data_IF_464762045980
#
_entry.id   IF_464762045980
#
_cell.length_a   1.000
_cell.length_b   1.000
_cell.length_c   1.000
_cell.angle_alpha   90.00
_cell.angle_beta   90.00
_cell.angle_gamma   90.00
#
_symmetry.space_group_name_H-M   'P 1'
#
loop_
_entity.id
_entity.type
_entity.pdbx_description
1 polymer ?
#
# COMPACT_ATOMS: atom_id res chain seq x y z
N UNK A 1 -5.67 9.68 2.49
CA UNK A 1 -4.66 10.09 1.92
C UNK A 1 -4.01 11.21 2.71
N UNK A 2 -3.12 11.32 3.96
CA UNK A 2 -3.43 12.46 5.11
C UNK A 2 -2.22 12.86 5.40
N UNK A 3 -1.50 14.22 5.50
CA UNK A 3 -0.38 14.95 5.91
C UNK A 3 -0.22 14.61 7.41
N UNK A 4 -0.84 14.00 8.23
CA UNK A 4 -0.84 13.57 9.49
C UNK A 4 -2.00 12.68 9.85
N UNK A 5 -1.61 11.81 10.76
CA UNK A 5 -2.07 11.01 11.12
C UNK A 5 -2.01 10.21 12.15
N UNK A 6 -2.85 9.00 12.66
CA UNK A 6 -2.36 8.23 14.04
C UNK A 6 -1.02 7.62 13.91
N UNK A 7 -0.17 7.14 12.20
CA UNK A 7 1.34 6.42 12.18
C UNK A 7 2.21 8.25 12.34
N UNK A 8 1.49 9.29 12.29
CA UNK A 8 2.87 10.21 12.29
C UNK A 8 2.30 11.03 10.75
N UNK A 9 3.68 11.91 10.33
CA UNK A 9 3.10 12.37 9.00
C UNK A 9 3.16 11.98 7.64
N UNK A 10 2.94 12.31 6.89
CA UNK A 10 2.88 11.90 5.28
C UNK A 10 2.13 10.08 5.44
N UNK A 11 0.64 9.21 5.75
CA UNK A 11 0.69 8.64 6.02
C UNK A 11 -0.93 8.35 4.74
N UNK A 12 -1.54 6.94 4.54
CA UNK A 12 -2.54 6.32 4.37
C UNK A 12 -3.15 5.95 5.91
N UNK A 13 -4.22 6.31 5.95
CA UNK A 13 -5.05 5.64 7.08
C UNK A 13 -6.17 5.01 6.44
N UNK A 14 -6.19 3.95 7.00
CA UNK A 14 -5.45 3.07 7.77
C UNK A 14 -4.57 2.45 6.67
N UNK A 15 -3.42 1.99 7.28
CA UNK A 15 -1.97 1.66 6.65
C UNK A 15 -1.87 0.28 6.40
N UNK A 16 -2.84 -0.86 7.12
CA UNK A 16 -3.14 -1.73 6.60
C UNK A 16 -4.15 -1.96 6.35
N UNK A 17 -4.44 -2.79 4.53
CA UNK A 17 -6.22 -3.40 4.72
C UNK A 17 -6.65 -4.63 4.55
N UNK A 18 -7.54 -5.42 4.89
CA UNK A 18 -7.82 -6.93 4.53
C UNK A 18 -8.75 -6.63 3.34
N UNK A 19 -8.80 -7.67 2.22
CA UNK A 19 -9.79 -7.32 1.18
C UNK A 19 -9.72 -8.84 0.69
N UNK A 20 -10.97 -9.07 0.02
CA UNK A 20 -11.26 -10.24 -1.00
C UNK A 20 -11.02 -10.04 -2.55
N UNK A 21 -10.63 -10.85 -2.80
CA UNK A 21 -10.50 -10.34 -4.70
C UNK A 21 -11.86 -10.55 -5.03
N UNK A 22 -12.34 -8.89 -6.26
CA UNK A 22 -13.16 -8.48 -6.39
C UNK A 22 -13.47 -7.37 -5.62
N UNK A 23 -12.97 -6.85 -4.40
CA UNK A 23 -13.15 -5.88 -3.68
C UNK A 23 -12.63 -4.56 -4.57
N UNK A 24 -13.27 -3.41 -3.96
CA UNK A 24 -12.24 -1.76 -4.10
C UNK A 24 -12.06 -1.17 -3.27
N UNK A 25 -10.86 -1.05 -3.35
CA UNK A 25 -10.35 -0.01 -2.31
C UNK A 25 -9.96 1.09 -2.66
N UNK A 26 -10.88 2.01 -2.49
CA UNK A 26 -10.68 3.87 -2.15
C UNK A 26 -10.22 4.34 -1.58
N UNK A 27 -9.22 4.81 -2.31
CA UNK A 27 -7.86 6.02 -1.85
C UNK A 27 -8.45 7.23 -1.99
N UNK A 28 -8.96 8.07 -0.73
CA UNK A 28 -9.68 9.59 -0.97
C UNK A 28 -8.17 10.80 -0.80
N UNK A 29 -8.62 11.08 -1.47
CA UNK A 29 -7.61 12.56 -1.61
C UNK A 29 -7.95 13.45 -0.82
N UNK A 30 -7.79 13.28 0.34
CA UNK A 30 -8.42 14.15 1.78
C UNK A 30 -7.04 15.66 2.13
N UNK A 31 -6.37 15.07 1.90
CA UNK A 31 -5.12 16.29 1.74
C UNK A 31 -4.34 16.26 0.49
N UNK A 32 -3.94 17.29 -0.03
CA UNK A 32 -3.78 17.52 -1.34
C UNK A 32 -1.45 17.45 -0.79
N UNK A 33 -0.92 16.90 -2.36
CA UNK A 33 -0.32 16.42 -1.83
C UNK A 33 0.26 14.83 -2.12
N UNK A 34 -0.83 13.87 -2.62
CA UNK A 34 -0.70 13.13 -2.94
C UNK A 34 -1.31 12.07 -3.67
N UNK A 35 -0.57 10.67 -3.95
CA UNK A 35 -0.57 10.20 -5.30
C UNK A 35 -0.84 8.84 -4.18
N UNK A 36 -0.83 8.06 -4.99
CA UNK A 36 -0.87 6.36 -4.71
C UNK A 36 -0.29 5.52 -6.07
N UNK A 37 0.55 4.74 -5.84
CA UNK A 37 1.57 4.10 -6.78
C UNK A 37 1.90 2.66 -6.11
N UNK A 38 2.02 1.43 -7.19
CA UNK A 38 2.45 0.18 -6.32
C UNK A 38 3.47 0.40 -6.27
N UNK A 39 4.15 -0.60 -4.99
CA UNK A 39 5.86 -0.32 -4.87
C UNK A 39 6.10 -1.95 -5.94
N UNK A 40 7.15 -1.58 -6.95
CA UNK A 40 7.90 -2.56 -7.18
C UNK A 40 8.24 -3.69 -6.57
N UNK A 41 8.10 -5.35 -6.68
CA UNK A 41 8.17 -6.46 -6.46
C UNK A 41 7.09 -6.55 -4.82
N UNK A 42 6.07 -5.75 -5.12
CA UNK A 42 5.29 -5.99 -3.72
C UNK A 42 3.71 -6.04 -4.90
N UNK A 43 3.92 -6.92 -5.70
CA UNK A 43 2.14 -6.48 -5.88
C UNK A 43 2.17 -8.28 -6.62
N UNK A 44 1.13 -8.97 -6.70
CA UNK A 44 1.11 -10.48 -7.07
C UNK A 44 1.10 -10.53 -9.02
N UNK A 45 2.30 -11.66 -9.06
CA UNK A 45 2.29 -11.64 -10.55
C UNK A 45 1.11 -11.55 -11.36
N UNK A 46 1.34 -10.88 -12.79
CA UNK A 46 -0.03 -10.98 -13.20
C UNK A 46 -0.48 -9.78 -12.71
N UNK A 47 -0.42 -8.87 -11.97
CA UNK A 47 -1.07 -7.52 -11.52
C UNK A 47 -0.43 -6.53 -12.43
N UNK A 48 -0.61 -5.65 -13.18
CA UNK A 48 -0.21 -4.50 -14.07
C UNK A 48 0.28 -3.53 -12.95
N UNK A 49 1.26 -3.17 -12.75
CA UNK A 49 1.71 -1.96 -12.16
C UNK A 49 0.59 -0.86 -12.49
N UNK A 50 0.61 -0.12 -11.02
CA UNK A 50 -0.67 0.80 -11.20
C UNK A 50 -0.39 2.76 -10.74
N UNK A 51 -1.00 3.25 -10.85
CA UNK A 51 -0.17 5.16 -10.43
C UNK A 51 -1.76 6.11 -10.42
N UNK A 52 -1.94 6.20 -9.65
CA UNK A 52 -2.99 7.35 -9.42
C UNK A 52 -2.84 8.68 -9.91
N UNK A 53 -3.79 9.86 -9.81
CA UNK A 53 -3.14 10.96 -10.44
C UNK A 53 -2.78 11.47 -9.02
N UNK A 54 -2.04 12.74 -9.03
CA UNK A 54 -1.76 13.82 -7.50
C UNK A 54 -3.25 14.25 -7.36
N UNK A 55 -3.68 14.31 -6.10
CA UNK A 55 -4.71 15.19 -5.48
C UNK A 55 -5.97 14.54 -6.22
N UNK A 56 -5.75 13.56 -7.01
CA UNK A 56 -6.99 12.36 -7.51
C UNK A 56 -7.52 11.66 -6.59
N UNK A 57 -8.74 11.01 -6.26
CA UNK A 57 -9.47 9.44 -5.79
C UNK A 57 -9.00 8.87 -7.01
N UNK A 58 -7.98 7.56 -6.15
CA UNK A 58 -8.41 6.48 -6.88
C UNK A 58 -8.43 5.27 -6.64
N UNK A 59 -9.21 4.22 -7.43
CA UNK A 59 -9.76 3.04 -6.94
C UNK A 59 -8.95 2.04 -7.65
N UNK A 60 -8.53 1.15 -6.57
CA UNK A 60 -8.28 0.07 -7.08
C UNK A 60 -8.67 -1.04 -7.00
N UNK A 61 -9.52 -1.78 -7.86
CA UNK A 61 -10.16 -3.07 -7.97
C UNK A 61 -8.56 -4.06 -7.78
N UNK A 62 -8.92 -5.08 -6.46
CA UNK A 62 -8.14 -5.86 -6.31
C UNK A 62 -8.35 -7.49 -6.70
N UNK A 63 -8.41 -8.14 -7.77
CA UNK A 63 -8.68 -9.34 -8.25
C UNK A 63 -7.76 -10.76 -8.05
N UNK A 64 -6.21 -10.35 -7.79
CA UNK A 64 -5.59 -11.79 -7.83
C UNK A 64 -5.14 -11.39 -5.74
N UNK A 65 -5.24 -12.73 -5.39
CA UNK A 65 -4.62 -13.02 -4.23
C UNK A 65 -3.31 -12.55 -3.87
N UNK A 66 -2.77 -12.12 -2.75
CA UNK A 66 -1.51 -11.40 -2.76
C UNK A 66 -1.39 -10.76 -1.32
N UNK A 67 -0.20 -10.21 -1.45
CA UNK A 67 -0.17 -8.64 -0.99
C UNK A 67 0.36 -7.30 -1.89
N UNK A 68 -0.52 -6.50 -1.90
CA UNK A 68 -0.20 -5.05 -2.32
C UNK A 68 0.52 -4.22 -1.77
N UNK A 69 1.94 -4.04 -2.14
CA UNK A 69 2.53 -2.91 -1.48
C UNK A 69 2.28 -1.38 -2.02
N UNK A 70 1.58 -0.53 -1.57
CA UNK A 70 1.33 1.25 -2.16
C UNK A 70 2.43 2.00 -1.42
N UNK A 71 2.52 2.50 -1.99
CA UNK A 71 3.26 3.93 -2.12
C UNK A 71 3.15 5.70 -1.90
N UNK A 72 2.77 6.49 -1.23
CA UNK A 72 2.43 7.70 -2.21
C UNK A 72 4.09 8.32 -2.55
N UNK A 73 4.54 8.41 -4.40
CA UNK A 73 5.69 9.00 -4.42
C UNK A 73 5.95 9.67 -4.48
N UNK A 74 5.92 11.28 -3.88
CA UNK A 74 6.86 11.98 -3.10
C UNK A 74 7.17 11.83 -1.92
N UNK A 75 6.07 11.06 -0.98
CA UNK A 75 6.04 10.93 0.12
C UNK A 75 6.96 9.37 0.82
N UNK A 76 7.21 8.41 -0.38
CA UNK A 76 7.85 7.22 0.00
C UNK A 76 9.47 7.40 1.12
N UNK A 77 9.81 7.96 0.54
CA UNK A 77 11.56 8.22 1.73
C UNK A 77 10.78 8.52 3.36
N UNK A 78 9.73 9.45 3.43
CA UNK A 78 8.94 10.08 4.25
C UNK A 78 8.30 8.52 5.21
N UNK A 79 8.31 7.04 4.46
CA UNK A 79 7.42 6.31 4.77
C UNK A 79 5.99 6.59 4.45
N UNK A 80 5.12 7.14 3.58
CA UNK A 80 4.01 6.96 2.81
C UNK A 80 3.77 5.82 2.30
N UNK A 81 3.63 4.60 2.94
CA UNK A 81 3.22 2.90 2.36
C UNK A 81 1.89 3.34 3.30
N UNK A 82 0.91 1.77 2.58
CA UNK A 82 0.38 1.13 3.00
C UNK A 82 0.34 -0.39 2.62
N UNK A 83 -0.46 -1.69 3.04
CA UNK A 83 0.11 -2.50 2.30
C UNK A 83 -1.33 -3.37 2.62
N UNK A 84 -2.24 -4.16 1.26
CA UNK A 84 -3.13 -4.41 1.38
C UNK A 84 -3.32 -5.52 1.05
N UNK A 85 -3.30 -6.74 1.76
CA UNK A 85 -3.45 -8.24 1.96
C UNK A 85 -4.98 -8.75 1.35
N UNK A 86 -5.20 -9.70 0.09
CA UNK A 86 -6.26 -10.07 -0.84
C UNK A 86 -6.19 -11.11 -0.74
N UNK A 87 -7.38 -11.96 -0.14
CA UNK A 87 -7.07 -13.30 0.52
C UNK A 87 -5.46 -13.78 1.10
N UNK A 88 -5.75 -15.38 0.53
CA UNK A 88 -4.17 -15.73 0.89
C UNK A 88 -3.46 -14.80 0.49
N UNK A 89 -2.38 -14.26 1.36
CA UNK A 89 -0.79 -13.60 1.08
C UNK A 89 0.03 -14.68 0.31
N UNK A 90 -0.31 -15.73 0.31
CA UNK A 90 1.62 -16.96 -0.08
C UNK A 90 1.81 -16.73 -1.05
N UNK A 91 1.18 -16.38 -2.30
CA UNK A 91 1.35 -16.09 -3.12
C UNK A 91 2.82 -15.27 -3.67
N UNK A 92 2.96 -14.23 -3.35
CA UNK A 92 4.01 -13.08 -2.82
C UNK A 92 4.44 -12.95 -1.67
N UNK A 93 3.88 -13.22 -0.66
CA UNK A 93 4.60 -12.40 0.99
C UNK A 93 5.83 -12.47 1.12
N UNK A 94 6.94 -13.65 0.70
CA UNK A 94 7.93 -13.53 1.00
C UNK A 94 9.01 -12.59 0.02
N UNK A 95 8.43 -12.35 -1.07
CA UNK A 95 9.10 -11.46 -2.43
C UNK A 95 8.73 -10.04 -1.73
N UNK A 96 7.78 -10.20 -1.18
CA UNK A 96 7.20 -8.30 -0.50
C UNK A 96 7.88 -8.18 0.48
N UNK A 97 8.19 -9.18 1.54
CA UNK A 97 9.17 -8.68 2.47
C UNK A 97 10.43 -8.38 2.16
N UNK A 98 11.13 -8.97 1.07
CA UNK A 98 12.19 -9.22 0.59
C UNK A 98 12.53 -7.58 -0.52
N UNK A 99 11.18 -7.44 -0.57
CA UNK A 99 11.45 -6.10 -1.20
C UNK A 99 12.35 -4.54 -0.43
N UNK A 100 13.07 -3.97 -1.22
CA UNK A 100 13.79 -2.66 -0.73
C UNK A 100 13.39 -1.43 -0.60
N UNK A 101 12.98 -1.32 0.54
CA UNK A 101 12.06 0.04 0.85
C UNK A 101 13.13 1.07 1.61
N UNK A 102 13.12 2.25 1.26
CA UNK A 102 13.68 3.74 2.02
C UNK A 102 13.24 3.14 3.61
N UNK A 103 14.24 3.66 4.33
CA UNK A 103 14.36 2.94 6.19
C UNK A 103 12.51 3.22 6.94
N UNK A 104 12.51 4.51 6.30
CA UNK A 104 11.18 4.54 7.31
C UNK A 104 9.84 3.84 6.60
N UNK A 105 10.11 4.10 4.89
CA UNK A 105 8.94 3.03 4.35
C UNK A 105 9.07 1.53 4.69
N UNK A 106 10.24 1.15 5.02
CA UNK A 106 10.40 -0.30 5.75
C UNK A 106 10.09 -0.25 7.12
N UNK A 107 10.08 0.55 8.03
CA UNK A 107 9.73 0.30 9.15
C UNK A 107 8.05 0.49 9.47
N UNK A 108 7.22 0.94 8.64
CA UNK A 108 5.49 1.01 8.68
C UNK A 108 5.31 -0.24 7.83
N UNK A 109 6.26 -0.47 6.69
CA UNK A 109 5.29 -1.85 5.80
C UNK A 109 6.14 -2.71 7.14
N UNK A 110 6.94 -3.31 7.68
CA UNK A 110 7.35 -4.10 9.01
C UNK A 110 6.24 -4.41 9.97
N UNK A 111 5.82 -2.51 10.25
CA UNK A 111 4.55 -3.08 11.05
C UNK A 111 3.11 -3.41 10.92
N UNK A 112 2.92 -3.05 9.41
CA UNK A 112 1.52 -3.63 8.45
C UNK A 112 1.87 -4.80 8.15
N UNK A 113 2.90 -5.79 7.93
CA UNK A 113 3.44 -6.87 8.04
C UNK A 113 3.20 -8.10 8.95
N UNK A 114 3.35 -7.22 10.08
CA UNK A 114 2.92 -7.81 11.78
C UNK A 114 1.28 -7.91 11.36
N UNK A 115 0.54 -7.04 11.15
CA UNK A 115 -1.07 -7.16 11.39
C UNK A 115 -1.79 -8.53 10.39
N UNK A 116 -0.82 -9.31 9.66
CA UNK A 116 -1.24 -10.44 8.68
C UNK A 116 -1.61 -11.31 9.76
N UNK A 117 -2.88 -11.82 9.68
CA UNK A 117 -3.73 -13.27 10.52
C UNK A 117 -3.42 -12.69 12.05
N UNK A 118 -3.85 -11.40 12.45
CA UNK A 118 -4.45 -11.01 13.69
C UNK A 118 -5.92 -10.79 13.46
#
# INVERSE_FOLDING_TARGET
MLNKGAAGSMVFEPDFVQAAPGDVVHFVAVDKGHDVENIKGMIPDGVEPFKGAMNENFDLTVTAEGVYGVKCTPHYPLGMVALIVVGDPASNLEAAKAAKNPKKAQERLDAAFAQIGQ
#
